data_IF_025908538349
#
_entry.id   IF_025908538349
#
_cell.length_a   1.000
_cell.length_b   1.000
_cell.length_c   1.000
_cell.angle_alpha   90.00
_cell.angle_beta   90.00
_cell.angle_gamma   90.00
#
_symmetry.space_group_name_H-M   'P 1'
#
loop_
_entity.id
_entity.type
_entity.pdbx_description
1 polymer ?
#
# COMPACT_ATOMS: atom_id res chain seq x y z
N UNK A 1 3.10 -8.39 1.33
CA UNK A 1 2.37 -8.97 0.06
C UNK A 1 2.98 -8.99 -1.13
N UNK A 2 2.80 -9.92 -2.34
CA UNK A 2 3.14 -9.63 -3.54
C UNK A 2 1.93 -8.87 -4.66
N UNK A 3 1.83 -7.62 -5.03
CA UNK A 3 0.72 -7.53 -6.40
C UNK A 3 0.89 -8.07 -7.32
N UNK A 4 0.19 -8.63 -7.89
CA UNK A 4 -0.17 -8.72 -9.64
C UNK A 4 -0.89 -7.95 -9.69
N UNK A 5 -0.01 -7.48 -11.13
CA UNK A 5 -1.11 -6.37 -12.11
C UNK A 5 -1.69 -7.02 -13.04
N UNK A 6 -3.07 -6.60 -13.01
CA UNK A 6 -3.76 -7.22 -13.89
C UNK A 6 -3.49 -5.88 -15.53
N UNK A 7 -2.96 -5.34 -14.95
CA UNK A 7 -2.96 -4.10 -16.46
C UNK A 7 -1.75 -4.93 -17.04
N UNK A 8 -1.29 -5.00 -18.18
CA UNK A 8 -0.44 -5.33 -19.16
C UNK A 8 0.79 -4.44 -18.68
N UNK A 9 0.73 -3.20 -18.88
CA UNK A 9 1.80 -2.15 -18.87
C UNK A 9 1.73 -1.34 -17.59
N UNK A 10 2.75 -1.40 -17.14
CA UNK A 10 3.18 -0.63 -15.95
C UNK A 10 4.47 0.47 -16.01
N UNK A 11 4.34 1.28 -15.32
CA UNK A 11 5.64 2.63 -15.46
C UNK A 11 5.18 3.67 -16.53
N UNK A 12 4.74 3.37 -17.70
CA UNK A 12 4.28 4.67 -18.69
C UNK A 12 3.82 5.96 -18.07
N UNK A 13 3.19 5.96 -17.19
CA UNK A 13 2.69 7.30 -16.43
C UNK A 13 3.71 7.84 -15.63
N UNK A 14 4.48 7.19 -15.12
CA UNK A 14 5.78 7.48 -13.74
C UNK A 14 5.12 7.89 -12.19
N UNK A 15 6.08 8.32 -11.84
CA UNK A 15 5.38 8.67 -10.07
C UNK A 15 5.68 10.18 -10.05
N UNK A 16 4.68 10.80 -9.51
CA UNK A 16 4.85 11.80 -8.93
C UNK A 16 6.18 12.45 -8.13
N UNK A 17 6.34 13.79 -7.52
CA UNK A 17 7.66 13.93 -6.81
C UNK A 17 7.57 13.44 -4.83
N UNK A 18 7.92 13.25 -4.05
CA UNK A 18 8.17 12.27 -2.92
C UNK A 18 7.00 13.11 -2.43
N UNK A 19 6.15 12.44 -1.34
CA UNK A 19 5.44 12.95 -0.56
C UNK A 19 6.49 13.97 1.44
N UNK A 20 5.76 15.33 1.10
CA UNK A 20 6.41 15.56 2.44
C UNK A 20 5.99 14.82 3.66
N UNK A 21 6.96 14.05 4.79
CA UNK A 21 6.97 13.28 6.05
C UNK A 21 5.88 13.95 6.53
N UNK A 22 4.86 13.36 6.99
CA UNK A 22 3.74 13.56 8.03
C UNK A 22 2.74 14.18 7.53
N UNK A 23 2.41 14.85 5.87
CA UNK A 23 1.52 15.17 5.21
C UNK A 23 0.58 14.14 5.03
N UNK A 24 -0.90 14.98 4.28
CA UNK A 24 -1.80 13.74 3.44
C UNK A 24 -1.68 14.13 1.76
N UNK A 25 -0.40 14.73 1.20
CA UNK A 25 -0.55 14.96 0.33
C UNK A 25 -1.22 14.31 -0.82
N UNK A 26 -1.82 15.13 -2.12
CA UNK A 26 -2.10 14.17 -3.28
C UNK A 26 -0.80 14.35 -4.14
N UNK A 27 -0.37 12.65 -5.49
CA UNK A 27 -1.95 11.77 -5.48
C UNK A 27 -1.31 10.41 -4.51
N UNK A 28 -1.10 10.81 -3.28
CA UNK A 28 -0.59 9.68 -2.75
C UNK A 28 -1.68 8.83 -1.78
N UNK A 29 -1.77 7.62 -1.55
CA UNK A 29 -2.92 6.79 -0.28
C UNK A 29 -1.90 6.58 0.55
N UNK A 30 -0.87 5.99 0.57
CA UNK A 30 0.10 5.46 1.85
C UNK A 30 1.00 6.77 1.85
N UNK A 31 1.77 6.57 3.03
CA UNK A 31 3.29 6.91 3.75
C UNK A 31 4.61 6.46 2.64
N UNK A 32 3.82 5.22 2.03
CA UNK A 32 5.06 4.16 1.12
C UNK A 32 4.28 3.30 0.71
N UNK A 33 5.68 2.75 -0.30
CA UNK A 33 4.77 1.74 -0.39
C UNK A 33 4.42 -0.20 0.12
N UNK A 34 3.39 -0.63 -0.05
CA UNK A 34 2.75 -1.05 0.98
C UNK A 34 3.08 -2.47 0.77
N UNK A 35 3.17 -2.94 -0.58
CA UNK A 35 3.43 -4.16 -1.20
C UNK A 35 5.20 -4.56 -0.87
N UNK A 36 5.51 -6.12 -0.99
CA UNK A 36 6.77 -6.58 -0.55
C UNK A 36 7.51 -7.24 -2.23
N UNK A 37 6.42 -7.05 -3.38
CA UNK A 37 6.73 -6.94 -4.65
C UNK A 37 5.71 -6.96 -5.36
N UNK A 38 6.04 -6.45 -6.75
CA UNK A 38 5.33 -6.44 -8.10
C UNK A 38 5.37 -7.46 -8.97
N UNK A 39 4.54 -8.14 -9.21
CA UNK A 39 4.73 -8.86 -10.80
C UNK A 39 4.10 -7.93 -12.00
N UNK A 40 4.05 -7.59 -12.96
CA UNK A 40 3.88 -7.30 -14.26
C UNK A 40 4.20 -8.12 -14.96
N UNK A 41 3.40 -7.29 -16.72
CA UNK A 41 3.88 -8.45 -17.58
C UNK A 41 4.64 -7.67 -18.59
N UNK A 42 4.88 -6.28 -18.53
CA UNK A 42 5.57 -5.22 -19.10
C UNK A 42 5.76 -4.08 -18.52
N UNK A 43 6.92 -3.37 -18.52
CA UNK A 43 7.67 -2.52 -17.85
C UNK A 43 7.83 -1.47 -19.01
N UNK A 44 7.49 0.08 -18.80
CA UNK A 44 8.09 1.31 -19.45
C UNK A 44 9.38 1.89 -18.53
N UNK A 45 10.43 1.90 -19.17
CA UNK A 45 10.98 3.36 -18.35
C UNK A 45 10.94 4.20 -18.72
N UNK A 46 10.28 4.31 -19.86
CA UNK A 46 9.80 6.05 -20.49
C UNK A 46 8.58 6.09 -20.16
N UNK A 47 8.85 7.39 -18.99
CA UNK A 47 7.17 8.06 -18.54
C UNK A 47 7.15 9.63 -19.03
N UNK A 48 5.35 9.59 -18.94
CA UNK A 48 4.99 11.02 -20.03
C UNK A 48 4.10 11.62 -19.21
N UNK A 49 3.45 11.22 -17.63
CA UNK A 49 2.56 12.02 -17.31
C UNK A 49 3.02 13.39 -16.68
N UNK A 50 2.55 14.69 -16.54
CA UNK A 50 2.84 15.41 -16.82
C UNK A 50 3.19 16.13 -15.16
N UNK A 51 2.65 15.22 -14.26
CA UNK A 51 2.91 15.09 -12.80
C UNK A 51 4.11 14.26 -12.08
N UNK A 52 4.40 13.70 -13.25
CA UNK A 52 5.85 13.00 -12.64
C UNK A 52 6.95 13.14 -13.13
N UNK A 53 8.12 13.43 -11.95
CA UNK A 53 9.23 13.72 -11.89
C UNK A 53 10.21 11.90 -11.61
N UNK A 54 9.78 10.91 -11.44
CA UNK A 54 10.91 9.54 -11.27
C UNK A 54 9.62 8.84 -12.10
N UNK A 55 10.91 7.46 -12.83
CA UNK A 55 10.00 6.35 -13.05
C UNK A 55 9.35 5.62 -11.53
N UNK A 56 8.59 4.53 -12.04
CA UNK A 56 8.35 2.89 -11.09
C UNK A 56 9.47 2.72 -10.35
N UNK A 57 10.37 2.06 -11.65
CA UNK A 57 11.43 1.76 -11.33
C UNK A 57 12.12 2.08 -10.07
N UNK A 58 12.81 3.62 -10.50
CA UNK A 58 13.39 4.64 -9.08
C UNK A 58 12.56 4.84 -7.97
N UNK A 59 11.07 4.62 -7.82
CA UNK A 59 10.68 4.85 -6.98
C UNK A 59 10.14 3.49 -5.92
N UNK A 60 10.52 2.25 -6.30
CA UNK A 60 10.64 0.59 -6.24
C UNK A 60 11.61 0.39 -5.71
N UNK A 61 12.88 1.09 -6.21
CA UNK A 61 14.19 0.81 -5.89
C UNK A 61 14.65 2.12 -4.07
N UNK A 62 13.78 3.16 -4.42
CA UNK A 62 14.09 3.91 -3.49
C UNK A 62 13.50 3.21 -2.23
N UNK A 63 12.22 2.52 -2.31
CA UNK A 63 11.32 1.73 -1.06
C UNK A 63 11.81 0.17 -0.89
N UNK A 64 12.65 -0.19 -1.71
CA UNK A 64 13.74 -1.49 -1.67
C UNK A 64 12.20 -2.57 -1.89
N UNK A 65 11.31 -2.25 -2.67
CA UNK A 65 10.55 -3.20 -3.83
C UNK A 65 10.81 -3.88 -4.68
N UNK A 66 10.96 -5.15 -4.53
CA UNK A 66 11.34 -5.68 -5.91
C UNK A 66 10.35 -5.89 -6.81
N UNK A 67 10.58 -5.89 -7.95
CA UNK A 67 9.94 -6.02 -9.00
C UNK A 67 9.93 -7.04 -10.53
N UNK A 68 9.41 -7.89 -10.89
CA UNK A 68 9.33 -8.83 -11.76
C UNK A 68 8.58 -8.53 -12.93
N UNK A 69 8.88 -8.83 -14.18
CA UNK A 69 8.34 -8.58 -15.66
C UNK A 69 8.54 -9.61 -16.47
N UNK A 70 7.55 -9.99 -17.62
CA UNK A 70 8.01 -11.08 -18.11
C UNK A 70 6.55 -11.95 -18.04
N UNK A 71 5.65 -11.57 -17.01
CA UNK A 71 4.96 -12.87 -16.40
C UNK A 71 3.91 -12.68 -16.94
N UNK A 72 3.11 -13.39 -17.72
CA UNK A 72 1.90 -14.11 -17.85
C UNK A 72 0.43 -13.71 -17.09
N UNK A 73 0.41 -12.22 -16.39
CA UNK A 73 0.00 -11.90 -15.30
C UNK A 73 -1.42 -12.24 -15.39
N UNK A 74 -2.14 -11.98 -16.71
CA UNK A 74 -3.50 -12.62 -16.98
C UNK A 74 -4.06 -14.21 -16.13
N UNK A 75 -3.28 -15.13 -16.86
CA UNK A 75 -3.07 -16.77 -16.33
C UNK A 75 -2.87 -16.57 -14.86
N UNK A 76 -1.77 -15.80 -14.26
CA UNK A 76 -1.98 -15.97 -12.89
C UNK A 76 -3.03 -15.04 -12.44
N UNK A 77 -3.36 -14.22 -12.62
CA UNK A 77 -4.58 -13.13 -11.96
C UNK A 77 -5.97 -14.31 -12.05
N UNK A 78 -6.08 -15.03 -13.03
CA UNK A 78 -6.98 -15.63 -12.91
C UNK A 78 -7.15 -17.08 -12.17
N UNK A 79 -6.22 -17.76 -11.89
CA UNK A 79 -5.55 -18.66 -10.95
C UNK A 79 -5.70 -17.96 -9.38
N UNK A 80 -5.61 -17.02 -9.26
CA UNK A 80 -5.94 -16.43 -7.99
C UNK A 80 -7.33 -16.02 -7.99
N UNK A 81 -8.09 -15.68 -8.66
CA UNK A 81 -9.17 -15.44 -8.74
C UNK A 81 -10.09 -17.14 -8.89
N UNK A 82 -9.47 -17.73 -9.01
CA UNK A 82 -10.25 -19.54 -9.03
C UNK A 82 -9.69 -20.28 -7.43
N UNK A 83 -9.01 -20.04 -6.85
CA UNK A 83 -8.08 -20.23 -5.80
C UNK A 83 -7.98 -19.41 -4.21
N UNK A 84 -8.44 -18.27 -4.70
CA UNK A 84 -8.20 -17.06 -3.80
C UNK A 84 -6.63 -16.47 -3.80
N UNK A 85 -6.29 -16.40 -2.39
CA UNK A 85 -4.95 -15.39 -2.20
C UNK A 85 -3.70 -17.28 -2.23
N UNK A 86 -2.77 -16.49 -3.14
CA UNK A 86 -1.71 -18.12 -2.80
C UNK A 86 -0.29 -17.52 -2.20
N UNK A 87 0.24 -18.39 -1.62
CA UNK A 87 1.50 -18.28 -1.29
C UNK A 87 2.34 -18.13 -2.48
N UNK A 88 3.24 -17.01 -2.38
CA UNK A 88 4.37 -17.12 -3.62
C UNK A 88 5.63 -16.00 -3.04
N UNK A 89 6.95 -16.02 -3.87
CA UNK A 89 8.34 -15.66 -3.13
C UNK A 89 8.59 -15.04 -4.10
N UNK A 90 9.63 -13.98 -4.03
CA UNK A 90 10.37 -13.41 -4.88
C UNK A 90 11.84 -13.58 -5.10
N UNK A 91 12.74 -14.45 -5.48
CA UNK A 91 13.87 -14.50 -5.39
C UNK A 91 14.66 -14.17 -6.17
N UNK A 92 16.02 -13.71 -6.06
CA UNK A 92 17.31 -13.08 -6.68
C UNK A 92 17.22 -13.88 -8.11
N UNK A 93 17.63 -13.43 -8.99
CA UNK A 93 17.65 -14.81 -10.04
C UNK A 93 18.92 -15.22 -10.32
N UNK A 94 20.27 -15.26 -9.24
CA UNK A 94 21.11 -15.81 -9.09
C UNK A 94 21.43 -16.93 -7.97
N UNK A 95 19.88 -16.89 -7.11
CA UNK A 95 19.78 -18.04 -6.94
C UNK A 95 19.14 -19.22 -7.59
N UNK A 96 19.65 -20.46 -7.29
CA UNK A 96 19.15 -21.66 -8.28
C UNK A 96 17.57 -22.08 -7.37
N UNK A 97 17.00 -22.78 -8.83
CA UNK A 97 15.80 -23.28 -8.09
C UNK A 97 15.55 -24.01 -6.72
N UNK A 98 16.77 -25.16 -6.82
CA UNK A 98 16.25 -26.22 -5.76
C UNK A 98 16.97 -25.35 -3.89
N UNK A 99 17.66 -23.97 -4.31
CA UNK A 99 18.46 -23.60 -2.67
C UNK A 99 16.68 -22.33 -2.69
N UNK A 100 15.86 -21.44 -3.86
CA UNK A 100 14.70 -21.18 -3.36
C UNK A 100 13.84 -22.09 -2.73
N UNK A 101 13.04 -22.98 -3.69
CA UNK A 101 12.78 -23.81 -2.70
C UNK A 101 13.03 -24.09 -1.41
N UNK A 102 14.10 -24.34 -0.81
CA UNK A 102 14.66 -24.60 0.39
C UNK A 102 14.35 -23.23 1.21
N UNK A 103 14.49 -22.09 0.58
CA UNK A 103 14.35 -21.30 1.52
C UNK A 103 12.97 -20.83 1.72
N UNK A 104 11.81 -21.24 0.80
CA UNK A 104 10.67 -20.89 0.70
C UNK A 104 9.97 -20.84 1.82
N UNK A 105 9.35 -19.84 2.85
CA UNK A 105 8.80 -20.47 4.35
C UNK A 105 7.31 -20.24 4.04
N UNK A 106 6.85 -21.37 4.31
CA UNK A 106 5.18 -21.01 4.06
C UNK A 106 4.90 -19.47 5.32
N UNK A 107 3.56 -18.78 5.22
CA UNK A 107 3.72 -17.35 6.20
C UNK A 107 2.09 -17.25 6.50
N UNK A 108 2.23 -17.13 7.29
CA UNK A 108 0.68 -17.29 7.96
C UNK A 108 0.06 -15.75 7.78
N UNK A 109 -0.69 -15.24 7.33
CA UNK A 109 -1.36 -13.87 7.67
C UNK A 109 -2.24 -13.83 8.69
N UNK A 110 -1.33 -13.22 9.50
CA UNK A 110 -2.13 -12.99 10.96
C UNK A 110 -2.52 -11.71 11.16
N UNK A 111 -2.95 -11.02 11.78
CA UNK A 111 -3.34 -9.78 12.23
C UNK A 111 -2.38 -8.60 12.40
N UNK A 112 -0.78 -9.24 12.34
CA UNK A 112 0.53 -8.68 11.89
C UNK A 112 0.36 -7.67 11.11
N UNK A 113 -0.43 -8.40 9.56
CA UNK A 113 -0.38 -7.26 8.48
C UNK A 113 -1.09 -5.96 8.82
N UNK A 114 -2.60 -5.70 9.55
CA UNK A 114 -2.47 -4.10 9.87
C UNK A 114 -1.34 -3.53 10.43
N UNK A 115 -0.34 -4.05 11.43
CA UNK A 115 0.18 -3.63 12.21
C UNK A 115 0.82 -2.88 11.09
N UNK A 116 1.38 -4.04 10.12
CA UNK A 116 2.50 -2.80 9.00
C UNK A 116 1.73 -1.98 8.35
N UNK A 117 0.62 -1.57 8.16
CA UNK A 117 -0.19 -0.51 7.55
C UNK A 117 -0.78 0.66 8.28
N UNK A 118 -0.75 0.28 9.00
CA UNK A 118 -2.30 1.56 10.47
C UNK A 118 -0.56 2.32 10.40
N UNK A 119 -1.09 3.19 11.13
CA UNK A 119 0.13 4.24 12.11
C UNK A 119 0.28 3.20 13.60
N UNK A 120 1.15 3.73 14.10
CA UNK A 120 1.67 3.18 15.43
C UNK A 120 0.90 3.52 16.43
N UNK A 121 0.53 5.38 16.89
CA UNK A 121 -0.23 5.67 17.64
C UNK A 121 -1.36 6.79 17.05
N UNK A 122 -2.57 7.54 17.76
CA UNK A 122 -3.73 8.03 17.01
C UNK A 122 -2.95 9.39 16.70
N UNK A 123 -3.31 9.58 15.23
CA UNK A 123 -3.43 10.85 14.84
C UNK A 123 -4.23 11.83 14.91
N UNK A 124 -4.02 12.78 14.95
CA UNK A 124 -5.08 13.90 15.21
C UNK A 124 -5.14 14.90 14.01
N UNK A 125 -6.27 15.18 13.26
CA UNK A 125 -6.26 16.09 12.20
C UNK A 125 -7.57 17.00 12.90
N UNK A 126 -7.27 18.38 13.25
CA UNK A 126 -8.26 19.08 13.50
C UNK A 126 -8.46 19.87 11.78
N UNK A 127 -10.21 20.15 11.80
CA UNK A 127 -10.61 20.44 10.88
C UNK A 127 -11.65 21.58 11.20
N UNK A 128 -12.94 20.69 11.93
CA UNK A 128 -14.04 21.62 12.42
C UNK A 128 -14.42 20.82 13.70
N UNK A 129 -16.11 21.60 14.31
CA UNK A 129 -16.33 20.73 15.48
C UNK A 129 -16.66 19.51 15.20
N UNK A 130 -17.33 19.00 14.45
CA UNK A 130 -17.43 17.39 14.27
C UNK A 130 -16.45 16.49 14.41
N UNK A 131 -15.99 15.56 14.78
CA UNK A 131 -14.94 14.67 15.37
C UNK A 131 -15.13 13.50 15.17
N UNK A 132 -14.36 12.65 14.04
CA UNK A 132 -15.12 11.71 13.30
C UNK A 132 -13.05 10.36 13.82
N UNK A 133 -13.63 9.76 14.70
CA UNK A 133 -13.07 8.60 14.68
C UNK A 133 -12.82 7.42 13.57
N UNK A 134 -11.57 7.37 13.01
CA UNK A 134 -11.25 6.46 11.75
C UNK A 134 -10.32 5.17 12.47
N UNK A 135 -10.88 3.86 12.65
CA UNK A 135 -9.95 2.68 12.75
C UNK A 135 -9.39 2.35 11.54
N UNK A 136 -8.15 2.71 11.59
CA UNK A 136 -7.20 2.05 11.08
C UNK A 136 -6.81 0.71 10.82
N UNK A 137 -7.30 0.22 10.06
CA UNK A 137 -6.43 -1.50 9.29
C UNK A 137 -5.69 -1.37 7.94
N UNK A 138 -5.55 -0.20 7.88
CA UNK A 138 -4.62 0.30 6.48
C UNK A 138 -5.62 1.31 5.42
N UNK A 139 -6.34 2.05 6.08
CA UNK A 139 -6.96 3.49 5.44
C UNK A 139 -6.33 4.35 4.21
N UNK A 140 -6.86 4.32 3.36
CA UNK A 140 -6.31 5.38 2.06
C UNK A 140 -6.46 6.53 2.94
N UNK A 141 -5.27 7.28 2.62
CA UNK A 141 -5.41 8.75 3.01
C UNK A 141 -6.24 9.99 2.45
N UNK A 142 -7.04 9.36 1.34
CA UNK A 142 -8.09 9.95 0.68
C UNK A 142 -8.97 10.05 1.59
N UNK A 143 -9.81 8.77 2.16
CA UNK A 143 -10.67 8.95 3.01
C UNK A 143 -10.70 10.05 4.25
N UNK A 144 -9.54 9.67 4.85
CA UNK A 144 -9.03 10.96 5.84
C UNK A 144 -9.15 12.91 5.19
N UNK A 145 -8.42 12.81 3.98
CA UNK A 145 -8.59 13.97 3.24
C UNK A 145 -9.87 14.64 2.87
N UNK A 146 -10.80 13.47 2.38
CA UNK A 146 -12.48 13.24 2.26
C UNK A 146 -13.30 14.19 3.47
N UNK A 147 -13.05 13.44 4.81
CA UNK A 147 -13.74 14.29 5.98
C UNK A 147 -13.04 15.26 6.40
N UNK A 148 -11.67 15.51 6.00
CA UNK A 148 -10.92 17.31 6.32
C UNK A 148 -11.66 17.96 5.72
N UNK A 149 -11.95 17.97 4.22
CA UNK A 149 -12.48 18.97 3.52
C UNK A 149 -14.03 18.89 3.43
N UNK A 150 -14.09 18.07 4.30
CA UNK A 150 -15.74 18.59 4.97
C UNK A 150 -16.09 19.14 5.68
N UNK A 151 -14.86 20.08 6.62
CA UNK A 151 -14.66 20.25 7.79
C UNK A 151 -14.69 19.28 9.20
N UNK A 152 -15.09 18.04 9.01
CA UNK A 152 -14.73 17.04 9.81
C UNK A 152 -13.11 16.76 10.61
N UNK A 153 -13.25 17.25 11.49
CA UNK A 153 -11.64 16.87 12.53
C UNK A 153 -12.07 15.18 12.75
N UNK A 154 -10.71 14.59 12.36
CA UNK A 154 -10.17 13.32 12.40
C UNK A 154 -9.36 13.33 13.33
N UNK A 155 -9.75 11.21 13.99
CA UNK A 155 -8.82 10.83 15.17
C UNK A 155 -8.54 9.55 14.15
N UNK A 156 -7.71 9.63 13.53
CA UNK A 156 -6.75 8.14 13.06
C UNK A 156 -6.26 7.20 13.91
N UNK A 157 -7.03 6.20 14.20
CA UNK A 157 -6.56 5.28 15.41
C UNK A 157 -5.90 4.23 14.79
N UNK A 158 -5.08 3.40 14.95
CA UNK A 158 -4.64 2.02 14.94
C UNK A 158 -5.86 1.57 15.51
N UNK A 159 -6.32 -0.19 14.73
CA UNK A 159 -7.28 -0.72 15.44
C UNK A 159 -7.51 -1.27 16.78
N UNK A 160 -5.82 -1.65 16.99
CA UNK A 160 -5.46 -2.13 18.38
C UNK A 160 -5.34 -0.77 19.43
N UNK A 161 -5.69 0.46 19.22
CA UNK A 161 -5.66 1.53 19.65
C UNK A 161 -7.05 1.02 21.17
N UNK A 162 -6.50 1.99 22.51
CA UNK A 162 -7.91 1.58 23.10
C UNK A 162 -9.01 2.62 22.53
N UNK A 163 -9.66 2.15 21.36
CA UNK A 163 -11.01 2.35 20.45
C UNK A 163 -11.96 2.60 21.44
N UNK A 164 -12.36 2.51 22.43
CA UNK A 164 -13.61 2.99 23.60
C UNK A 164 -13.38 4.08 23.91
N UNK A 165 -11.94 4.25 24.67
CA UNK A 165 -11.72 6.02 25.25
C UNK A 165 -11.52 6.78 24.43
N UNK A 166 -10.87 6.85 22.89
CA UNK A 166 -11.14 7.67 21.51
C UNK A 166 -12.67 7.73 21.32
N UNK A 167 -13.35 6.79 21.35
CA UNK A 167 -14.58 7.26 20.83
C UNK A 167 -15.23 7.90 21.46
N UNK A 168 -15.32 8.30 23.28
CA UNK A 168 -15.98 8.94 24.10
C UNK A 168 -15.75 10.39 23.54
N UNK A 169 -15.01 10.77 22.66
CA UNK A 169 -14.68 12.03 22.62
C UNK A 169 -14.87 12.36 20.83
N UNK A 170 -15.79 11.38 19.90
CA UNK A 170 -16.45 11.54 18.78
C UNK A 170 -17.50 11.17 18.61
N UNK A 171 -18.03 12.04 17.54
CA UNK A 171 -19.58 12.25 17.53
C UNK A 171 -19.30 11.12 16.12
N UNK A 172 -19.05 10.66 15.37
CA UNK A 172 -18.78 9.38 15.09
C UNK A 172 -17.64 8.38 14.41
N UNK A 173 -17.71 7.18 14.27
CA UNK A 173 -16.78 5.89 14.22
C UNK A 173 -16.92 5.12 12.55
N UNK A 174 -16.05 5.37 12.01
CA UNK A 174 -15.79 4.69 10.61
C UNK A 174 -14.20 4.05 10.74
#
# INVERSE_FOLDING_TARGET
>A
QILVATYPLVGNYGVPPPRQQGTLDRPYESSRIQVQGLVAQTYSDAYSHHAANRSLGEWLRAEKVPAVTGIDTRTLTRRLREHGTMQGWLFPAAMGLDEAKRTARAVEMGDEVFRTVAPSEPIHYAAGDLKILVVDAGVKDNIVRSLLERGASVIRAPYHARLAELALGADGIL
#
